data_IF_162882377783
#
_entry.id   IF_162882377783
#
_cell.length_a   1.000
_cell.length_b   1.000
_cell.length_c   1.000
_cell.angle_alpha   90.00
_cell.angle_beta   90.00
_cell.angle_gamma   90.00
#
_symmetry.space_group_name_H-M   'P 1'
#
loop_
_entity.id
_entity.type
_entity.pdbx_description
1 polymer ?
#
# COMPACT_ATOMS: atom_id res chain seq x y z
N UNK A 1 -5.28 -15.53 5.41
CA UNK A 1 -3.85 -16.82 5.43
C UNK A 1 -3.69 -17.05 6.99
N UNK A 2 -4.02 -17.86 7.28
CA UNK A 2 -3.55 -18.23 8.55
C UNK A 2 -2.44 -18.23 8.97
N UNK A 3 -1.73 -17.38 10.26
CA UNK A 3 -0.14 -17.62 10.89
C UNK A 3 0.43 -18.88 10.34
N UNK A 4 1.54 -18.70 10.19
CA UNK A 4 2.04 -19.84 10.42
C UNK A 4 2.69 -20.48 12.05
N UNK A 5 2.28 -21.61 12.61
CA UNK A 5 2.68 -22.38 13.54
C UNK A 5 3.89 -22.51 13.34
N UNK A 6 4.92 -22.45 12.94
CA UNK A 6 6.29 -22.97 12.63
C UNK A 6 7.06 -22.63 13.87
N UNK A 7 7.29 -22.92 14.61
CA UNK A 7 7.90 -23.48 15.90
C UNK A 7 8.45 -24.65 15.70
N UNK A 8 10.08 -24.26 14.56
CA UNK A 8 11.45 -25.34 15.12
C UNK A 8 11.33 -25.37 16.60
N UNK A 9 10.99 -26.67 17.11
CA UNK A 9 11.38 -26.86 18.46
C UNK A 9 12.86 -28.18 17.91
N UNK A 10 13.53 -28.02 18.36
CA UNK A 10 15.11 -28.68 18.19
C UNK A 10 15.19 -28.95 20.32
N UNK A 11 15.36 -30.29 20.64
CA UNK A 11 15.83 -30.50 22.17
C UNK A 11 17.08 -31.48 21.89
N UNK A 12 18.39 -31.22 21.99
CA UNK A 12 19.40 -31.81 22.28
C UNK A 12 20.19 -31.73 23.74
N UNK A 13 20.28 -33.17 24.46
CA UNK A 13 20.18 -33.08 25.78
C UNK A 13 19.41 -32.00 26.79
N UNK A 14 19.94 -31.94 27.74
CA UNK A 14 19.18 -30.39 28.21
C UNK A 14 18.97 -29.13 27.94
N UNK A 15 19.49 -29.13 26.42
CA UNK A 15 18.96 -27.74 25.62
C UNK A 15 18.05 -27.97 24.81
N UNK A 16 16.88 -26.74 24.59
CA UNK A 16 15.52 -26.95 23.91
C UNK A 16 16.27 -25.85 23.18
N UNK A 17 15.92 -25.72 21.56
CA UNK A 17 16.10 -24.45 21.03
C UNK A 17 14.27 -24.05 20.23
N UNK A 18 14.25 -22.77 20.36
CA UNK A 18 12.80 -22.51 19.63
C UNK A 18 13.07 -21.49 18.66
N UNK A 19 12.57 -21.77 17.43
CA UNK A 19 12.88 -20.54 16.34
C UNK A 19 11.51 -20.41 15.74
N UNK A 20 11.23 -18.53 16.25
CA UNK A 20 9.83 -18.16 15.28
C UNK A 20 10.67 -17.33 14.26
N UNK A 21 11.53 -17.83 13.51
CA UNK A 21 11.62 -17.07 12.49
C UNK A 21 10.52 -16.77 11.10
N UNK A 22 9.90 -17.75 10.89
CA UNK A 22 8.96 -18.00 9.76
C UNK A 22 7.70 -17.13 10.37
N UNK A 23 7.80 -16.94 12.01
CA UNK A 23 6.14 -16.29 12.41
C UNK A 23 6.44 -15.04 12.06
N UNK A 24 8.44 -14.42 12.87
CA UNK A 24 8.41 -13.09 12.63
C UNK A 24 8.41 -12.94 10.71
N UNK A 25 9.02 -13.00 10.10
CA UNK A 25 9.00 -12.95 8.93
C UNK A 25 7.64 -12.88 8.25
N UNK A 26 6.84 -14.31 8.42
CA UNK A 26 5.46 -13.72 7.85
C UNK A 26 4.72 -12.47 8.19
N UNK A 27 4.89 -12.02 9.59
CA UNK A 27 4.14 -10.66 10.60
C UNK A 27 5.02 -9.58 9.91
N UNK A 28 6.35 -9.59 9.38
CA UNK A 28 6.77 -8.54 8.76
C UNK A 28 6.70 -7.80 7.21
N UNK A 29 6.08 -9.20 6.58
CA UNK A 29 5.56 -8.91 5.15
C UNK A 29 4.25 -8.73 5.28
N UNK A 30 2.97 -9.06 5.73
CA UNK A 30 1.85 -8.22 6.10
C UNK A 30 2.04 -7.16 7.03
N UNK A 31 2.53 -7.17 7.48
CA UNK A 31 3.11 -5.57 8.04
C UNK A 31 2.93 -4.43 7.13
N UNK A 32 3.96 -4.85 6.29
CA UNK A 32 4.62 -4.08 4.89
C UNK A 32 3.64 -3.72 3.66
N UNK A 33 2.84 -5.17 3.57
CA UNK A 33 1.75 -5.17 2.95
C UNK A 33 0.48 -3.98 3.16
N UNK A 34 0.01 -4.07 4.76
CA UNK A 34 -0.99 -3.33 5.09
C UNK A 34 -0.09 -1.44 5.08
N UNK A 35 1.02 -1.04 5.49
CA UNK A 35 1.60 -0.25 5.04
C UNK A 35 1.24 0.45 3.73
N UNK A 36 1.88 -0.52 3.09
CA UNK A 36 1.62 -0.02 1.70
C UNK A 36 0.22 0.08 1.48
N UNK A 37 -0.51 -0.43 1.24
CA UNK A 37 -2.35 -0.16 1.56
C UNK A 37 -3.04 0.78 1.87
N UNK A 38 -2.37 1.46 2.76
CA UNK A 38 -2.89 2.07 3.53
C UNK A 38 -2.43 3.56 3.03
N UNK A 39 -0.78 3.19 2.61
CA UNK A 39 -0.53 4.82 1.59
C UNK A 39 -0.75 4.84 0.76
N UNK A 40 -1.26 3.88 -0.34
CA UNK A 40 -1.80 3.39 -1.81
C UNK A 40 -3.09 3.88 -1.57
N UNK A 41 -3.91 3.73 -0.34
CA UNK A 41 -5.23 4.40 -0.35
C UNK A 41 -5.31 5.69 0.17
N UNK A 42 -4.37 6.47 0.90
CA UNK A 42 -3.99 7.63 0.86
C UNK A 42 -4.01 8.52 -0.19
N UNK A 43 -2.95 8.38 -0.92
CA UNK A 43 -2.59 8.99 -2.25
C UNK A 43 -3.68 8.63 -3.20
N UNK A 44 -4.47 7.67 -3.59
CA UNK A 44 -5.46 7.48 -4.58
C UNK A 44 -6.44 8.78 -4.44
N UNK A 45 -6.57 8.85 -2.87
CA UNK A 45 -7.78 10.24 -2.58
C UNK A 45 -7.25 11.29 -2.53
N UNK A 46 -5.87 11.71 -2.40
CA UNK A 46 -5.50 12.96 -2.87
C UNK A 46 -5.20 13.36 -3.82
N UNK A 47 -4.74 12.46 -4.78
CA UNK A 47 -4.53 12.68 -6.17
C UNK A 47 -6.02 12.64 -6.84
N UNK A 48 -7.62 11.94 -6.44
CA UNK A 48 -8.78 12.01 -7.15
C UNK A 48 -9.27 13.10 -6.57
N UNK A 49 -8.69 13.75 -5.17
CA UNK A 49 -9.29 15.08 -4.54
C UNK A 49 -8.52 16.41 -5.45
N UNK A 50 -7.22 16.33 -5.75
CA UNK A 50 -6.69 17.22 -6.60
C UNK A 50 -7.13 17.42 -7.79
N UNK A 51 -7.50 15.75 -8.50
CA UNK A 51 -7.83 16.03 -9.59
C UNK A 51 -9.44 16.87 -9.98
N UNK A 52 -10.40 16.62 -8.73
CA UNK A 52 -11.31 16.92 -8.62
C UNK A 52 -11.66 18.32 -8.55
N UNK A 53 -10.31 18.86 -7.85
CA UNK A 53 -10.76 20.14 -7.62
C UNK A 53 -10.43 21.14 -9.23
N UNK A 54 -9.27 20.83 -9.88
CA UNK A 54 -8.83 20.98 -11.44
C UNK A 54 -9.82 20.72 -12.60
N UNK A 55 -10.25 19.75 -12.18
CA UNK A 55 -11.95 19.04 -13.47
C UNK A 55 -13.32 18.76 -12.70
N UNK A 56 -13.44 19.31 -13.37
CA UNK A 56 -15.24 19.25 -12.51
C UNK A 56 -15.66 17.82 -12.79
N UNK A 57 -16.36 16.84 -11.98
CA UNK A 57 -16.91 15.23 -11.72
C UNK A 57 -17.36 15.44 -12.73
N UNK A 58 -16.69 14.02 -13.73
CA UNK A 58 -17.55 14.39 -15.06
C UNK A 58 -17.66 12.28 -15.23
N UNK A 59 -18.59 11.69 -15.54
CA UNK A 59 -18.67 10.71 -15.55
C UNK A 59 -17.46 9.98 -16.66
N UNK A 60 -16.55 8.89 -16.13
CA UNK A 60 -15.42 8.33 -16.82
C UNK A 60 -14.21 9.26 -16.34
N UNK A 61 -14.43 10.25 -15.50
CA UNK A 61 -12.83 10.70 -15.29
C UNK A 61 -11.81 9.96 -14.62
N UNK A 62 -10.87 10.62 -14.69
CA UNK A 62 -9.62 9.80 -14.58
C UNK A 62 -9.22 9.36 -13.14
N UNK A 63 -9.74 10.58 -12.02
CA UNK A 63 -10.09 9.90 -10.52
C UNK A 63 -11.31 8.67 -10.14
N UNK A 64 -12.02 8.56 -11.12
CA UNK A 64 -13.08 6.95 -11.20
C UNK A 64 -11.93 6.48 -11.06
N UNK A 65 -11.24 5.97 -11.97
CA UNK A 65 -10.14 5.15 -12.55
C UNK A 65 -8.96 5.24 -12.07
N UNK A 66 -8.43 5.77 -10.97
CA UNK A 66 -7.27 5.58 -10.22
C UNK A 66 -7.21 4.78 -9.45
N UNK A 67 -6.27 3.94 -9.17
CA UNK A 67 -6.48 1.99 -8.18
C UNK A 67 -4.87 2.47 -7.71
N UNK A 68 -5.24 1.80 -6.91
CA UNK A 68 -3.52 0.64 -6.41
C UNK A 68 -3.39 -0.21 -6.27
N UNK A 69 -2.56 -0.95 -6.37
CA UNK A 69 -1.65 -2.60 -5.78
C UNK A 69 -0.80 -2.65 -4.99
N UNK A 70 -0.83 -3.32 -4.56
CA UNK A 70 0.57 -3.93 -3.67
C UNK A 70 0.96 -5.14 -3.89
N UNK A 71 1.71 -5.44 -4.97
CA UNK A 71 3.11 -6.70 -5.44
C UNK A 71 3.11 -7.43 -4.23
N UNK A 72 2.46 -8.69 -4.33
CA UNK A 72 3.17 -9.59 -2.90
C UNK A 72 4.93 -9.96 -3.05
N UNK A 73 5.37 -10.06 -4.15
CA UNK A 73 6.81 -10.63 -4.34
C UNK A 73 7.48 -9.34 -3.86
N UNK A 74 7.11 -8.67 -4.58
CA UNK A 74 8.23 -7.18 -4.58
C UNK A 74 8.43 -6.70 -3.44
N UNK A 75 7.39 -6.62 -2.47
CA UNK A 75 6.63 -6.04 -1.39
C UNK A 75 6.47 -4.33 -2.44
N UNK A 76 6.20 -3.80 -3.24
CA UNK A 76 6.32 -2.64 -3.59
C UNK A 76 4.60 -2.23 -4.19
N UNK A 77 4.63 -1.04 -3.70
CA UNK A 77 3.48 -0.39 -4.36
C UNK A 77 3.05 0.30 -5.33
N UNK A 78 1.98 0.27 -6.48
CA UNK A 78 1.83 0.86 -7.32
C UNK A 78 0.79 1.65 -7.77
N UNK A 79 1.10 2.64 -8.16
CA UNK A 79 -0.24 3.53 -8.29
C UNK A 79 -0.64 3.84 -9.75
N UNK A 80 -1.27 3.53 -10.29
CA UNK A 80 -1.99 4.46 -11.93
C UNK A 80 -3.22 4.55 -12.21
N UNK A 81 -3.40 4.31 -13.05
CA UNK A 81 -5.11 4.76 -14.04
C UNK A 81 -5.29 3.87 -14.86
N UNK A 82 -6.32 3.18 -14.74
CA UNK A 82 -6.95 2.30 -15.54
C UNK A 82 -7.09 2.39 -16.67
N UNK A 83 -6.94 1.26 -17.81
CA UNK A 83 -7.31 1.59 -19.31
C UNK A 83 -8.03 2.40 -19.59
N UNK A 84 -9.22 2.13 -18.90
CA UNK A 84 -10.57 2.74 -19.52
C UNK A 84 -10.58 4.32 -19.28
N UNK A 85 -9.45 4.61 -18.46
CA UNK A 85 -9.06 6.21 -18.78
C UNK A 85 -7.42 6.39 -19.22
N UNK A 86 -7.20 5.86 -20.20
CA UNK A 86 -6.01 5.80 -20.77
C UNK A 86 -5.48 7.28 -20.98
N UNK A 87 -6.25 7.94 -21.33
CA UNK A 87 -6.51 9.84 -21.79
C UNK A 87 -5.57 10.58 -20.45
N UNK A 88 -5.27 9.84 -18.88
CA UNK A 88 -5.12 10.57 -18.05
C UNK A 88 -3.45 10.36 -18.38
N UNK A 89 -2.70 9.54 -19.00
CA UNK A 89 -1.20 9.20 -18.97
C UNK A 89 -1.09 10.53 -19.64
N UNK A 90 -1.56 10.74 -20.89
CA UNK A 90 -1.60 11.83 -21.37
C UNK A 90 -1.77 13.51 -20.66
N UNK A 91 -2.27 13.26 -19.69
CA UNK A 91 -2.38 14.45 -19.18
C UNK A 91 -1.34 14.33 -17.77
N UNK A 92 -0.70 13.04 -17.32
CA UNK A 92 0.19 13.27 -16.46
C UNK A 92 1.54 13.97 -17.02
N UNK A 93 1.91 13.25 -17.90
CA UNK A 93 3.01 13.07 -19.03
C UNK A 93 2.84 14.49 -19.70
N UNK A 94 1.99 14.79 -19.92
CA UNK A 94 1.62 15.62 -21.75
C UNK A 94 2.33 15.24 -22.73
N UNK A 95 1.88 15.74 -24.27
CA UNK A 95 1.47 15.71 -25.14
C UNK A 95 2.17 16.95 -25.92
N UNK A 96 2.37 16.77 -27.63
CA UNK A 96 2.50 17.79 -28.09
C UNK A 96 1.53 18.90 -28.43
N UNK A 97 -0.04 18.19 -27.83
CA UNK A 97 -1.24 19.37 -27.71
C UNK A 97 -1.57 19.04 -26.39
N UNK A 98 -1.11 18.84 -25.30
CA UNK A 98 -1.37 18.58 -24.24
C UNK A 98 -0.49 19.20 -23.32
N UNK A 99 -0.88 20.28 -22.15
CA UNK A 99 0.11 20.47 -21.33
C UNK A 99 0.73 19.42 -20.48
N UNK A 100 1.57 19.16 -19.65
CA UNK A 100 1.70 18.26 -18.67
C UNK A 100 0.96 18.71 -17.23
N UNK A 101 0.50 17.90 -16.70
CA UNK A 101 0.04 18.33 -15.01
C UNK A 101 0.75 17.62 -14.40
N UNK A 102 1.49 16.37 -14.50
CA UNK A 102 2.26 15.46 -13.24
C UNK A 102 1.59 15.69 -11.74
N UNK A 103 0.13 15.39 -12.29
CA UNK A 103 -0.83 15.80 -10.92
C UNK A 103 -0.06 14.80 -10.03
N UNK A 104 0.13 13.40 -9.81
CA UNK A 104 0.11 11.93 -9.76
C UNK A 104 1.39 12.09 -8.92
N UNK A 105 2.32 12.51 -9.56
CA UNK A 105 3.87 12.74 -9.47
C UNK A 105 3.79 13.78 -7.71
N UNK A 106 2.57 15.14 -8.22
CA UNK A 106 3.19 15.94 -7.31
C UNK A 106 2.19 15.67 -5.58
N UNK A 107 1.53 15.07 -6.35
CA UNK A 107 0.96 14.46 -4.92
C UNK A 107 1.57 13.64 -4.05
N UNK A 108 2.34 12.75 -4.82
CA UNK A 108 3.07 11.94 -3.88
C UNK A 108 4.43 12.75 -3.82
N UNK A 109 5.24 13.33 -4.47
CA UNK A 109 5.94 14.54 -3.56
C UNK A 109 5.30 15.36 -2.26
N UNK A 110 4.38 15.80 -2.37
CA UNK A 110 3.67 16.84 -1.78
C UNK A 110 3.46 16.19 -0.55
N UNK A 111 3.58 14.78 -0.41
CA UNK A 111 2.92 14.05 0.95
C UNK A 111 3.82 13.32 1.27
N UNK A 112 5.13 13.43 1.08
CA UNK A 112 5.94 12.66 1.55
C UNK A 112 6.30 12.49 2.63
N UNK A 113 6.03 13.67 3.97
CA UNK A 113 5.66 13.39 4.88
C UNK A 113 4.80 12.84 5.74
N UNK A 114 3.62 12.97 5.34
CA UNK A 114 2.08 11.83 5.53
C UNK A 114 2.47 10.63 5.05
N UNK A 115 3.32 10.26 4.01
CA UNK A 115 3.71 8.82 3.48
C UNK A 115 4.55 8.16 4.83
N UNK A 116 5.41 8.92 5.38
CA UNK A 116 6.43 9.01 6.53
C UNK A 116 5.72 8.10 7.28
N UNK A 117 5.11 9.06 7.94
CA UNK A 117 3.95 9.25 9.23
C UNK A 117 3.05 7.79 9.51
N UNK A 118 2.17 7.16 8.16
CA UNK A 118 1.61 6.59 7.77
C UNK A 118 2.71 5.16 7.86
N UNK A 119 3.86 5.15 7.37
CA UNK A 119 4.67 3.95 7.50
C UNK A 119 5.86 3.42 8.48
N UNK A 120 5.87 4.98 9.47
CA UNK A 120 6.71 5.01 10.74
C UNK A 120 5.29 4.26 11.76
N UNK A 121 3.83 4.78 11.84
CA UNK A 121 2.72 3.98 12.64
C UNK A 121 2.49 2.40 12.29
N UNK A 122 3.15 1.61 11.15
CA UNK A 122 3.30 0.35 10.87
C UNK A 122 4.71 0.09 11.74
N UNK A 123 6.31 0.64 11.38
CA UNK A 123 6.92 -0.13 11.66
C UNK A 123 7.11 -0.04 12.90
N UNK A 124 6.32 1.19 13.92
CA UNK A 124 6.74 0.92 15.31
C UNK A 124 5.56 -0.13 15.86
N UNK A 125 4.76 -0.63 15.40
CA UNK A 125 4.25 -1.56 15.72
C UNK A 125 4.87 -2.63 15.78
N UNK A 126 5.90 -2.99 14.73
CA UNK A 126 7.06 -4.18 15.22
C UNK A 126 7.42 -4.76 16.70
N UNK A 127 7.49 -3.40 17.78
CA UNK A 127 7.75 -4.19 19.05
C UNK A 127 6.92 -4.90 20.22
N UNK A 128 5.19 -5.07 19.16
CA UNK A 128 4.34 -5.93 19.90
C UNK A 128 3.82 -6.09 18.65
N UNK A 129 3.97 -7.73 18.67
CA UNK A 129 3.04 -8.91 18.33
C UNK A 129 1.77 -8.63 17.70
N UNK A 130 1.06 -8.03 19.37
CA UNK A 130 -0.57 -8.03 19.35
C UNK A 130 -0.66 -6.76 18.24
N UNK A 131 -0.07 -5.65 18.48
CA UNK A 131 -0.42 -4.50 17.73
C UNK A 131 -0.25 -5.31 16.23
N UNK A 132 0.97 -5.12 16.03
CA UNK A 132 0.91 -5.53 14.57
C UNK A 132 -0.04 -6.91 14.14
N UNK A 133 -0.36 -7.51 14.36
CA UNK A 133 -1.71 -8.36 13.67
C UNK A 133 -2.77 -7.51 13.81
N UNK A 134 -3.48 -6.56 14.84
CA UNK A 134 -4.52 -6.07 14.66
C UNK A 134 -4.20 -4.84 13.86
N UNK A 135 -3.17 -4.69 13.13
CA UNK A 135 -3.35 -3.12 12.41
C UNK A 135 -3.44 -4.57 10.32
N UNK A 136 -2.61 -5.48 10.86
CA UNK A 136 -2.83 -6.32 9.46
C UNK A 136 -4.69 -7.03 9.33
N UNK A 137 -4.89 -7.13 10.38
CA UNK A 137 -6.20 -7.22 9.86
C UNK A 137 -7.04 -6.10 9.73
N UNK A 138 -7.12 -5.08 10.14
CA UNK A 138 -8.03 -3.45 10.10
C UNK A 138 -7.69 -3.71 8.58
N UNK A 139 -6.65 -3.64 7.92
CA UNK A 139 -6.12 -3.36 6.90
C UNK A 139 -6.61 -4.44 5.75
N UNK A 140 -7.09 -5.58 6.00
CA UNK A 140 -7.59 -6.86 5.32
C UNK A 140 -8.74 -6.65 5.21
N UNK A 141 -9.39 -6.43 6.52
CA UNK A 141 -11.15 -5.79 6.50
C UNK A 141 -11.31 -4.85 5.24
N UNK A 142 -10.33 -3.80 5.71
CA UNK A 142 -10.72 -2.22 5.11
C UNK A 142 -10.35 -2.57 3.52
N UNK A 143 -9.79 -3.63 3.20
CA UNK A 143 -9.25 -3.93 1.94
C UNK A 143 -9.88 -4.39 0.92
N UNK A 144 -10.89 -5.00 1.03
CA UNK A 144 -12.02 -5.65 0.04
C UNK A 144 -11.80 -5.35 -1.30
N UNK A 145 -10.00 -4.41 -2.54
CA UNK A 145 -10.12 -4.23 -3.37
C UNK A 145 -8.88 -4.67 -3.89
N UNK A 146 -8.29 -5.12 -3.06
CA UNK A 146 -6.90 -5.85 -3.73
C UNK A 146 -7.20 -6.90 -4.82
N UNK A 147 -7.42 -6.54 -6.21
CA UNK A 147 -7.76 -6.97 -7.68
C UNK A 147 -5.91 -8.33 -7.37
N UNK A 148 -6.06 -9.43 -7.26
CA UNK A 148 -5.02 -10.33 -7.60
C UNK A 148 -4.59 -10.45 -8.99
#
# INVERSE_FOLDING_TARGET
MAIPKSVVKFKKGNVEFISNVDRIQYTLNELTRAALRDTGKFLCNRFRSGYYGLFKKKKGAVGKYTQYWVRKKDLDLQIGIKPNAFYGGFQEFGTSKTKKLGLLTKTAESNIAKIVEIQSKYLSSLEDEAKALALIKEEEYKGGADGD
#
